data_IF_118043707345
#
_entry.id   IF_118043707345
#
_cell.length_a   1.000
_cell.length_b   1.000
_cell.length_c   1.000
_cell.angle_alpha   90.00
_cell.angle_beta   90.00
_cell.angle_gamma   90.00
#
_symmetry.space_group_name_H-M   'P 1'
#
loop_
_entity.id
_entity.type
_entity.pdbx_description
1 polymer ?
#
# COMPACT_ATOMS: atom_id res chain seq x y z
N UNK A 1 28.74 -4.62 -11.50
CA UNK A 1 28.66 -3.06 -10.98
C UNK A 1 27.05 -3.26 -10.46
N UNK A 2 26.65 -3.47 -9.18
CA UNK A 2 25.45 -3.23 -9.08
C UNK A 2 25.00 -2.21 -8.71
N UNK A 3 23.65 -2.03 -10.11
CA UNK A 3 23.08 -1.16 -10.03
C UNK A 3 22.33 -0.29 -8.86
N UNK A 4 22.57 1.00 -8.47
CA UNK A 4 22.59 1.46 -6.99
C UNK A 4 20.36 1.50 -7.16
N UNK A 5 20.07 0.78 -6.88
CA UNK A 5 18.22 0.34 -6.38
C UNK A 5 17.68 2.06 -6.06
N UNK A 6 16.94 2.62 -6.85
CA UNK A 6 16.40 3.44 -6.85
C UNK A 6 15.68 3.60 -5.26
N UNK A 7 15.94 4.80 -4.81
CA UNK A 7 15.50 4.80 -3.49
C UNK A 7 13.57 5.17 -3.32
N UNK A 8 13.12 4.02 -3.33
CA UNK A 8 11.76 4.75 -3.37
C UNK A 8 11.13 4.68 -1.92
N UNK A 9 10.17 5.69 -2.27
CA UNK A 9 9.46 6.02 -0.95
C UNK A 9 8.20 5.40 -0.58
N UNK A 10 8.72 3.77 0.51
CA UNK A 10 7.53 2.84 0.39
C UNK A 10 6.40 2.96 1.49
N UNK A 11 5.03 3.20 0.59
CA UNK A 11 4.10 3.94 1.66
C UNK A 11 3.07 2.72 1.24
N UNK A 12 2.92 2.11 1.16
CA UNK A 12 1.59 0.85 0.51
C UNK A 12 2.30 -0.21 0.99
N UNK A 13 1.26 -1.31 1.80
CA UNK A 13 1.18 -2.51 1.90
C UNK A 13 0.58 -3.06 1.53
N UNK A 14 0.34 -4.30 0.87
CA UNK A 14 -0.79 -5.16 -0.16
C UNK A 14 -0.70 -6.30 0.55
N UNK A 15 -1.76 -7.04 1.34
CA UNK A 15 -1.96 -8.09 1.85
C UNK A 15 -1.87 -9.35 1.15
N UNK A 16 -2.30 -10.57 1.96
CA UNK A 16 -1.49 -11.80 1.28
C UNK A 16 -3.21 -12.40 -0.13
N UNK A 17 -4.09 -11.11 0.42
CA UNK A 17 -5.59 -11.86 -0.83
C UNK A 17 -5.21 -10.71 -1.58
N UNK A 18 -4.26 -10.18 -2.09
CA UNK A 18 -4.07 -9.32 -3.30
C UNK A 18 -3.62 -10.23 -4.19
N UNK A 19 -3.80 -10.94 -5.24
CA UNK A 19 -2.95 -11.74 -6.15
C UNK A 19 -1.41 -10.67 -7.03
N UNK A 20 -0.61 -11.75 -7.08
CA UNK A 20 0.95 -11.42 -7.59
C UNK A 20 0.53 -10.79 -8.63
N UNK A 21 0.31 -10.71 -9.82
CA UNK A 21 -0.40 -10.22 -10.89
C UNK A 21 -0.57 -8.67 -10.76
N UNK A 22 -1.43 -8.75 -10.19
CA UNK A 22 -2.08 -7.34 -9.60
C UNK A 22 -0.98 -6.35 -9.16
N UNK A 23 -0.12 -7.25 -7.81
CA UNK A 23 0.81 -6.38 -7.02
C UNK A 23 1.83 -5.88 -7.79
N UNK A 24 2.44 -6.77 -8.61
CA UNK A 24 3.65 -6.26 -9.25
C UNK A 24 3.29 -5.29 -10.47
N UNK A 25 2.20 -5.41 -11.18
CA UNK A 25 1.15 -3.71 -12.27
C UNK A 25 1.37 -2.96 -11.37
N UNK A 26 0.59 -2.90 -10.23
CA UNK A 26 0.74 -1.88 -9.03
C UNK A 26 2.30 -1.24 -8.97
N UNK A 27 3.32 -2.09 -8.33
CA UNK A 27 4.34 -1.99 -8.21
C UNK A 27 5.17 -1.10 -9.16
N UNK A 28 5.25 -1.88 -10.28
CA UNK A 28 5.63 -1.00 -11.41
C UNK A 28 5.62 0.22 -11.72
N UNK A 29 3.99 0.48 -11.92
CA UNK A 29 3.76 1.77 -11.62
C UNK A 29 4.09 2.69 -10.23
N UNK A 30 4.16 2.73 -9.54
CA UNK A 30 4.34 3.08 -8.19
C UNK A 30 5.94 3.20 -8.18
N UNK A 31 6.67 2.33 -8.73
CA UNK A 31 8.01 2.94 -9.11
C UNK A 31 8.49 3.98 -9.93
N UNK A 32 7.72 3.91 -11.37
CA UNK A 32 7.87 4.90 -11.94
C UNK A 32 7.51 6.47 -11.79
N UNK A 33 7.01 6.38 -10.47
CA UNK A 33 6.44 7.71 -10.16
C UNK A 33 7.63 7.83 -7.80
N UNK A 34 8.15 7.55 -8.34
CA UNK A 34 9.22 7.20 -7.28
C UNK A 34 8.70 6.91 -5.43
N UNK A 35 7.50 5.85 -6.16
CA UNK A 35 6.49 5.19 -4.76
C UNK A 35 6.99 3.59 -4.94
N UNK A 36 7.17 3.39 -3.48
CA UNK A 36 7.38 1.82 -3.15
C UNK A 36 5.86 1.15 -2.52
N UNK A 37 5.97 0.00 -2.59
CA UNK A 37 5.16 -0.76 -1.70
C UNK A 37 6.23 -2.43 -1.20
N UNK A 38 5.20 -2.93 -0.11
CA UNK A 38 5.46 -4.32 0.04
C UNK A 38 4.27 -4.53 -0.21
N UNK A 39 4.86 -6.26 -0.36
CA UNK A 39 3.68 -7.26 -0.56
C UNK A 39 3.98 -8.53 0.65
N UNK A 40 2.79 -8.27 1.41
CA UNK A 40 2.30 -9.63 2.76
C UNK A 40 3.47 -10.79 2.60
N UNK A 41 2.81 -11.44 1.47
CA UNK A 41 3.48 -13.02 0.93
C UNK A 41 4.52 -13.20 0.67
N UNK A 42 5.53 -11.70 0.63
CA UNK A 42 6.92 -12.00 0.66
C UNK A 42 7.92 -10.88 1.58
N UNK A 43 7.10 -10.48 2.49
CA UNK A 43 7.37 -10.01 3.80
C UNK A 43 7.94 -10.51 5.00
N UNK A 44 8.49 -9.53 6.02
CA UNK A 44 8.79 -10.75 7.11
C UNK A 44 7.41 -11.11 8.29
N UNK A 45 6.28 -10.32 7.58
CA UNK A 45 5.12 -10.68 8.27
C UNK A 45 3.81 -11.76 7.10
N UNK A 46 4.45 -12.27 5.97
CA UNK A 46 3.69 -13.39 5.20
C UNK A 46 2.59 -14.11 5.90
N UNK A 47 2.73 -14.39 7.57
CA UNK A 47 1.85 -15.47 7.84
C UNK A 47 1.08 -14.84 9.17
N UNK A 48 1.93 -13.50 10.00
CA UNK A 48 1.96 -12.73 10.95
C UNK A 48 0.25 -12.71 11.03
N UNK A 49 -0.42 -12.36 12.13
CA UNK A 49 -1.28 -11.76 12.11
C UNK A 49 -1.53 -10.04 12.57
N UNK A 50 -3.03 -9.93 11.97
CA UNK A 50 -3.06 -8.09 11.47
C UNK A 50 -2.42 -7.36 12.38
N UNK A 51 -2.04 -7.50 13.82
CA UNK A 51 -1.43 -6.28 14.84
C UNK A 51 -0.01 -6.62 14.40
N UNK A 52 0.28 -7.65 14.01
CA UNK A 52 1.60 -7.62 13.59
C UNK A 52 2.25 -6.98 12.65
N UNK A 53 1.23 -7.23 11.54
CA UNK A 53 0.94 -6.38 10.09
C UNK A 53 1.53 -4.90 10.51
N UNK A 54 0.39 -4.33 11.53
CA UNK A 54 0.24 -3.09 11.77
C UNK A 54 1.58 -2.56 12.25
N UNK A 55 1.69 -3.56 12.96
CA UNK A 55 3.22 -2.91 13.83
C UNK A 55 4.67 -2.64 12.59
N UNK A 56 4.21 -3.87 11.77
CA UNK A 56 5.72 -3.79 10.92
C UNK A 56 5.55 -2.79 9.88
N UNK A 57 3.96 -2.48 10.05
CA UNK A 57 3.65 -0.59 9.32
C UNK A 57 4.12 0.12 9.61
N UNK A 58 4.19 0.19 11.07
CA UNK A 58 4.06 1.69 11.49
C UNK A 58 5.65 2.08 11.61
N UNK A 59 6.61 0.90 12.21
CA UNK A 59 7.80 0.82 12.20
C UNK A 59 8.44 0.93 11.04
N UNK A 60 7.83 0.90 9.55
CA UNK A 60 8.42 1.69 8.65
C UNK A 60 7.66 2.85 8.25
N UNK A 61 6.87 3.27 8.48
CA UNK A 61 6.45 4.75 8.30
C UNK A 61 5.52 4.49 7.00
N UNK A 62 5.01 2.97 6.77
CA UNK A 62 3.59 2.54 5.80
C UNK A 62 2.20 3.11 6.25
N UNK A 63 1.70 4.11 6.00
CA UNK A 63 0.69 4.18 6.18
C UNK A 63 -0.69 4.05 5.98
N UNK A 64 -0.61 2.50 4.83
CA UNK A 64 -1.52 2.69 4.00
C UNK A 64 -1.52 0.89 3.65
N UNK A 65 -2.83 0.27 4.18
CA UNK A 65 -2.57 -1.14 4.26
C UNK A 65 -3.40 -1.50 2.87
N UNK A 66 -3.48 -2.42 1.96
CA UNK A 66 -4.68 -2.25 0.88
C UNK A 66 -4.80 -3.96 0.97
N UNK A 67 -6.48 -4.16 0.67
CA UNK A 67 -6.57 -5.68 0.78
C UNK A 67 -8.05 -5.98 0.05
N UNK A 68 -8.10 -7.22 -0.45
CA UNK A 68 -9.36 -7.85 -0.95
C UNK A 68 -10.12 -8.46 0.05
N UNK A 69 -9.47 -8.30 1.25
CA UNK A 69 -10.52 -8.97 2.44
C UNK A 69 -11.13 -7.58 3.49
N UNK A 70 -12.73 -7.88 3.01
CA UNK A 70 -14.13 -6.88 3.17
C UNK A 70 -13.81 -7.19 4.69
N UNK A 71 -13.65 -8.40 5.54
CA UNK A 71 -13.97 -8.31 7.11
C UNK A 71 -13.07 -7.92 7.74
N UNK A 72 -11.78 -7.93 6.92
CA UNK A 72 -10.74 -7.25 7.77
C UNK A 72 -10.49 -5.74 8.73
N UNK A 73 -10.37 -5.77 10.21
CA UNK A 73 -10.55 -4.56 10.57
C UNK A 73 -9.20 -5.01 11.17
N UNK A 74 -8.83 -3.08 11.56
CA UNK A 74 -7.58 -2.81 12.06
C UNK A 74 -7.86 -2.56 13.84
N UNK A 75 -6.72 -3.27 14.13
CA UNK A 75 -7.10 -2.48 15.60
C UNK A 75 -7.50 -1.13 16.08
N UNK A 76 -7.89 -1.12 16.68
CA UNK A 76 -8.12 0.42 17.02
C UNK A 76 -6.57 1.52 17.30
N UNK A 77 -6.92 2.17 16.76
CA UNK A 77 -5.28 3.28 17.34
C UNK A 77 -4.15 2.83 16.66
N UNK A 78 -4.34 1.96 14.95
CA UNK A 78 -3.73 1.35 14.53
C UNK A 78 -2.63 2.15 13.97
N UNK A 79 -2.64 3.57 13.35
CA UNK A 79 -2.10 4.51 12.77
C UNK A 79 -1.77 4.35 11.47
N UNK A 80 -2.34 3.79 11.12
CA UNK A 80 -2.55 2.93 9.53
C UNK A 80 -4.19 3.18 9.10
N UNK A 81 -3.94 3.17 7.72
CA UNK A 81 -5.58 3.36 6.77
C UNK A 81 -5.19 2.18 6.12
N UNK A 82 -6.81 1.51 6.34
CA UNK A 82 -7.32 0.04 5.21
C UNK A 82 -8.01 0.64 4.05
N UNK A 83 -7.45 0.36 2.80
CA UNK A 83 -8.05 0.00 1.75
C UNK A 83 -8.70 -0.51 1.20
N UNK A 84 -9.92 -1.14 1.17
CA UNK A 84 -10.65 -2.50 0.45
C UNK A 84 -10.48 -2.49 -1.06
N UNK A 85 -9.71 -2.91 -1.67
CA UNK A 85 -9.86 -3.38 -3.20
C UNK A 85 -11.16 -3.88 -3.35
N UNK A 86 -11.49 -3.77 -4.44
CA UNK A 86 -13.45 -4.33 -4.75
C UNK A 86 -12.57 -5.40 -5.92
N UNK A 87 -13.14 -6.38 -5.96
CA UNK A 87 -12.83 -7.48 -7.53
C UNK A 87 -14.13 -6.91 -8.21
N UNK A 88 -13.55 -7.06 -9.69
CA UNK A 88 -14.53 -6.57 -10.73
C UNK A 88 -14.70 -4.92 -11.38
N UNK A 89 -14.66 -4.38 -9.76
CA UNK A 89 -14.70 -2.57 -10.11
C UNK A 89 -13.55 -2.12 -9.95
N UNK A 90 -12.15 -2.79 -9.77
CA UNK A 90 -11.06 -2.12 -10.34
C UNK A 90 -10.07 -2.93 -11.09
N UNK A 91 -10.55 -2.75 -12.16
CA UNK A 91 -10.12 -3.74 -13.62
C UNK A 91 -8.79 -2.97 -13.95
N UNK A 92 -8.02 -1.54 -13.41
CA UNK A 92 -7.15 -1.01 -14.03
C UNK A 92 -6.30 -0.81 -12.44
N UNK A 93 -4.86 -0.51 -12.86
CA UNK A 93 -4.00 -0.78 -12.05
C UNK A 93 -4.18 1.25 -11.69
N UNK A 94 -4.38 2.12 -12.07
CA UNK A 94 -4.79 3.45 -12.50
C UNK A 94 -5.67 3.53 -11.43
N UNK A 95 -7.28 2.46 -11.19
CA UNK A 95 -8.14 2.52 -10.22
C UNK A 95 -7.76 2.63 -8.73
N UNK A 96 -6.59 1.63 -8.71
CA UNK A 96 -5.90 1.04 -7.61
C UNK A 96 -4.86 1.81 -6.92
N UNK A 97 -4.02 2.58 -8.56
CA UNK A 97 -3.47 4.13 -7.74
C UNK A 97 -4.33 4.87 -6.98
N UNK A 98 -5.28 5.13 -8.04
CA UNK A 98 -6.10 6.80 -7.44
C UNK A 98 -6.74 6.11 -6.16
N UNK A 99 -7.18 5.33 -5.65
CA UNK A 99 -7.93 5.01 -4.46
C UNK A 99 -6.93 4.99 -3.33
N UNK A 100 -5.43 4.17 -3.73
CA UNK A 100 -4.18 4.27 -2.57
C UNK A 100 -3.94 5.80 -2.40
N UNK A 101 -3.46 6.56 -2.91
CA UNK A 101 -3.33 8.04 -3.21
C UNK A 101 -4.37 8.85 -2.88
N UNK A 102 -6.10 8.47 -2.73
CA UNK A 102 -7.09 9.28 -2.57
C UNK A 102 -6.75 8.84 -0.81
N UNK A 103 -6.69 7.85 -0.12
CA UNK A 103 -6.82 7.29 1.44
C UNK A 103 -5.20 8.36 2.11
N UNK A 104 -4.22 8.13 0.93
CA UNK A 104 -2.81 9.04 1.27
C UNK A 104 -2.87 10.10 1.72
N UNK A 105 -3.38 11.03 0.43
CA UNK A 105 -4.02 12.87 0.93
C UNK A 105 -4.59 13.03 2.11
N UNK A 106 -5.76 12.24 2.16
CA UNK A 106 -6.67 12.19 3.45
C UNK A 106 -5.31 12.03 4.79
N UNK A 107 -4.46 11.00 4.84
CA UNK A 107 -3.50 10.90 6.02
C UNK A 107 -2.92 11.43 5.98
N UNK A 108 -2.38 12.29 5.15
CA UNK A 108 -1.26 13.51 4.84
C UNK A 108 -2.34 15.02 5.48
N UNK A 109 -3.40 14.79 4.91
CA UNK A 109 -4.48 16.35 5.66
C UNK A 109 -4.34 17.02 3.84
N UNK A 110 -3.52 16.66 2.76
CA UNK A 110 -3.05 17.01 1.95
C UNK A 110 -4.25 17.61 0.40
N UNK A 111 -5.20 18.90 0.54
CA UNK A 111 -5.91 18.45 -0.75
C UNK A 111 -5.68 17.94 -1.79
N UNK A 112 -6.85 17.44 -2.79
CA UNK A 112 -6.37 16.62 -3.79
C UNK A 112 -5.72 17.86 -5.00
N UNK A 113 -5.79 19.27 -4.86
CA UNK A 113 -5.13 19.82 -5.97
C UNK A 113 -3.93 19.60 -6.03
N UNK A 114 -3.38 19.43 -4.85
CA UNK A 114 -1.75 19.80 -4.92
C UNK A 114 -0.89 18.79 -5.21
N UNK A 115 -0.12 18.52 -5.71
CA UNK A 115 1.17 17.85 -5.70
C UNK A 115 1.34 17.21 -5.01
N UNK A 116 1.79 15.76 -4.22
CA UNK A 116 2.25 15.01 -3.64
C UNK A 116 4.09 15.41 -3.46
N UNK A 117 4.09 16.91 -2.91
CA UNK A 117 5.50 17.48 -3.08
C UNK A 117 6.34 16.28 -1.54
N UNK A 118 7.23 15.64 -1.98
CA UNK A 118 7.90 14.75 -1.07
C UNK A 118 9.34 15.23 -1.60
#
# INVERSE_FOLDING_TARGET
MRARRPRYKTLFFFDRTVPREIYYSVQRRLNMIGYGAVWGPRSAVARAPIEEVVAYCAARGIPIIATFDRRLTLPPGAGVRLVRLRRGRWKSVNRILAALFGELREVLSVPPSEPLDC
#
